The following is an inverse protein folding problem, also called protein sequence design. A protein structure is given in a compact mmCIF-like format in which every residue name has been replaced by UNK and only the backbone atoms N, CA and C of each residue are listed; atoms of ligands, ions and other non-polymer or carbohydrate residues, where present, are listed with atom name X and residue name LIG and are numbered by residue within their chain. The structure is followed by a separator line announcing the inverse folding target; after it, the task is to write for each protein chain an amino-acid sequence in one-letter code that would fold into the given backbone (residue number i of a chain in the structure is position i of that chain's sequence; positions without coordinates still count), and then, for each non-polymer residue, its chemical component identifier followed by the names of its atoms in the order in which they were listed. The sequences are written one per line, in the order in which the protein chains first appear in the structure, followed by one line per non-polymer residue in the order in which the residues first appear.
data_IF_495593075797
#
_entry.id   IF_495593075797
#
_cell.length_a   1.000
_cell.length_b   1.000
_cell.length_c   1.000
_cell.angle_alpha   90.00
_cell.angle_beta   90.00
_cell.angle_gamma   90.00
#
_symmetry.space_group_name_H-M   'P 1'
#
loop_
_entity.id
_entity.type
_entity.pdbx_description
1 polymer ?
#
# COMPACT_ATOMS: atom_id res chain seq x y z
N UNK A 1 12.76 -25.93 23.99
CA UNK A 1 13.32 -24.69 24.42
C UNK A 1 14.17 -23.68 23.54
N UNK A 2 13.53 -22.56 22.90
CA UNK A 2 14.49 -21.84 22.39
C UNK A 2 14.61 -20.73 22.74
N UNK A 3 13.85 -19.85 23.93
CA UNK A 3 14.08 -18.75 24.59
C UNK A 3 15.21 -18.76 25.01
N UNK A 4 16.20 -19.57 25.67
CA UNK A 4 17.15 -19.43 26.41
C UNK A 4 18.07 -18.82 25.22
N UNK A 5 17.74 -18.87 23.62
CA UNK A 5 19.14 -18.40 23.15
C UNK A 5 18.48 -17.16 22.20
N UNK A 6 17.73 -16.55 22.57
CA UNK A 6 17.06 -15.25 22.27
C UNK A 6 17.76 -14.21 21.58
N UNK A 7 18.80 -14.16 22.39
CA UNK A 7 20.16 -13.32 21.98
C UNK A 7 21.10 -13.58 20.81
N UNK A 8 20.40 -14.87 20.26
CA UNK A 8 21.08 -15.20 18.92
C UNK A 8 20.07 -14.98 17.83
N UNK A 9 18.60 -15.05 18.05
CA UNK A 9 17.90 -14.58 17.35
C UNK A 9 18.33 -12.93 16.32
N UNK A 10 17.89 -13.53 15.04
CA UNK A 10 17.82 -12.42 13.71
C UNK A 10 16.48 -12.26 13.10
N UNK A 11 15.75 -13.85 13.10
CA UNK A 11 14.61 -13.34 12.25
C UNK A 11 13.50 -14.27 13.14
N UNK A 12 12.79 -13.89 13.51
CA UNK A 12 11.09 -14.08 13.93
C UNK A 12 10.33 -14.34 13.02
N UNK A 13 9.54 -15.23 12.85
CA UNK A 13 8.44 -15.49 12.20
C UNK A 13 7.40 -16.59 13.00
N UNK A 14 6.58 -16.25 13.38
CA UNK A 14 5.08 -16.40 14.22
C UNK A 14 4.21 -16.70 13.41
N UNK A 15 3.56 -17.71 12.80
CA UNK A 15 1.81 -17.73 12.32
C UNK A 15 1.01 -18.67 13.66
N UNK A 16 -0.05 -17.95 13.71
CA UNK A 16 -0.65 -18.47 14.56
C UNK A 16 -1.81 -18.37 13.39
N UNK A 17 -2.96 -19.31 13.36
CA UNK A 17 -4.55 -19.99 13.26
C UNK A 17 -5.31 -19.20 14.26
N UNK A 18 -4.95 -19.56 15.88
CA UNK A 18 -5.66 -18.72 16.84
C UNK A 18 -4.83 -17.82 17.52
N UNK A 19 -5.50 -16.98 17.76
CA UNK A 19 -4.87 -15.30 18.71
C UNK A 19 -4.11 -16.47 20.12
N UNK A 20 -5.47 -17.09 20.47
CA UNK A 20 -4.78 -17.20 22.09
C UNK A 20 -3.33 -18.38 21.72
N UNK A 21 -3.09 -18.95 20.58
CA UNK A 21 -1.42 -19.61 20.27
C UNK A 21 -0.50 -18.47 20.32
N UNK A 22 -0.86 -17.23 19.46
CA UNK A 22 -0.25 -16.13 19.24
C UNK A 22 0.33 -15.04 20.64
N UNK A 23 -0.63 -15.05 21.61
CA UNK A 23 -0.99 -14.82 22.73
C UNK A 23 0.02 -15.52 23.73
N UNK A 24 -0.31 -16.79 23.79
CA UNK A 24 1.09 -17.97 24.49
C UNK A 24 2.85 -17.73 24.15
N UNK A 25 2.78 -17.32 22.61
CA UNK A 25 4.31 -16.76 22.23
C UNK A 25 4.59 -15.66 23.11
N UNK A 26 3.54 -14.48 22.83
CA UNK A 26 3.55 -13.23 23.11
C UNK A 26 4.10 -12.92 24.42
N UNK A 27 3.78 -13.56 25.68
CA UNK A 27 3.20 -13.99 26.92
C UNK A 27 4.76 -14.38 27.41
N UNK A 28 4.99 -15.20 26.89
CA UNK A 28 6.70 -16.25 27.09
C UNK A 28 7.77 -15.48 26.14
N UNK A 29 7.39 -14.39 25.52
CA UNK A 29 8.77 -13.59 25.17
C UNK A 29 9.09 -12.00 25.81
N UNK A 30 7.80 -12.06 26.79
CA UNK A 30 7.26 -10.59 27.39
C UNK A 30 7.61 -11.01 28.90
N UNK A 31 7.92 -12.29 29.27
CA UNK A 31 8.19 -13.08 30.35
C UNK A 31 9.66 -12.28 31.08
N UNK A 32 9.37 -12.13 32.28
CA UNK A 32 10.67 -10.84 33.16
C UNK A 32 11.55 -11.58 32.86
N UNK A 33 12.03 -12.38 32.88
CA UNK A 33 13.25 -13.97 32.98
C UNK A 33 13.36 -13.70 31.54
N UNK A 34 13.04 -13.26 30.33
CA UNK A 34 13.50 -13.31 29.00
C UNK A 34 14.64 -12.21 29.02
N UNK A 35 15.88 -12.24 27.97
CA UNK A 35 16.45 -11.10 28.38
C UNK A 35 16.00 -10.53 26.37
N UNK A 36 16.66 -9.20 26.59
CA UNK A 36 16.55 -8.49 25.55
C UNK A 36 17.06 -9.54 24.16
N UNK A 37 16.34 -8.66 22.95
CA UNK A 37 16.99 -9.88 21.80
C UNK A 37 18.35 -8.90 20.72
N UNK A 38 19.42 -8.73 21.28
CA UNK A 38 20.23 -7.48 20.57
C UNK A 38 21.03 -8.00 19.11
N UNK A 39 20.06 -9.52 18.44
CA UNK A 39 20.37 -9.55 17.37
C UNK A 39 19.65 -9.13 16.30
N UNK A 40 18.04 -9.03 17.17
CA UNK A 40 16.99 -9.34 16.05
C UNK A 40 17.11 -7.95 15.09
N UNK A 41 16.92 -8.77 13.95
CA UNK A 41 16.72 -7.84 12.45
C UNK A 41 15.26 -7.82 11.97
N UNK A 42 14.70 -8.83 12.38
CA UNK A 42 13.22 -9.14 11.56
C UNK A 42 12.00 -10.02 12.40
N UNK A 43 10.73 -8.85 12.85
CA UNK A 43 9.89 -9.44 13.58
C UNK A 43 8.87 -9.43 13.04
N UNK A 44 8.17 -10.60 12.80
CA UNK A 44 6.95 -11.02 11.71
C UNK A 44 6.19 -12.25 12.38
N UNK A 45 4.68 -11.69 12.65
CA UNK A 45 3.87 -12.09 13.22
C UNK A 45 2.69 -11.69 12.88
N UNK A 46 2.16 -13.14 12.49
CA UNK A 46 0.59 -13.29 11.83
C UNK A 46 -0.36 -14.00 12.52
N UNK A 47 -1.59 -13.48 12.35
CA UNK A 47 -2.38 -13.85 13.04
C UNK A 47 -3.56 -13.16 12.37
N UNK A 48 -4.56 -13.96 11.40
CA UNK A 48 -5.18 -13.56 10.26
C UNK A 48 -6.14 -14.34 9.33
N UNK A 49 -7.27 -14.73 11.20
CA UNK A 49 -8.26 -15.92 10.80
C UNK A 49 -9.77 -14.70 10.74
N UNK A 50 -9.71 -13.76 11.50
CA UNK A 50 -11.06 -12.81 11.44
C UNK A 50 -10.86 -11.03 10.57
N UNK A 51 -10.90 -11.48 9.75
CA UNK A 51 -11.14 -9.93 8.90
C UNK A 51 -12.26 -9.00 8.70
N UNK A 52 -13.21 -10.13 9.05
CA UNK A 52 -14.84 -9.55 9.58
C UNK A 52 -15.00 -8.76 10.42
N UNK A 53 -15.54 -7.87 10.56
CA UNK A 53 -15.55 -6.68 11.82
C UNK A 53 -14.27 -6.11 12.90
N UNK A 54 -13.29 -5.75 12.77
CA UNK A 54 -12.41 -5.25 13.54
C UNK A 54 -12.70 -4.24 13.94
N UNK A 55 -14.05 -3.84 14.19
CA UNK A 55 -14.62 -2.65 15.58
C UNK A 55 -13.73 -2.76 16.61
N UNK A 56 -13.61 -4.03 16.97
CA UNK A 56 -13.47 -4.57 18.77
C UNK A 56 -12.60 -5.72 19.00
N UNK A 57 -11.79 -6.04 19.25
CA UNK A 57 -10.68 -7.24 19.63
C UNK A 57 -11.68 -8.38 20.03
N UNK A 58 -11.78 -9.55 19.73
CA UNK A 58 -12.43 -10.38 19.64
C UNK A 58 -12.01 -11.06 20.98
N UNK A 59 -10.74 -10.90 21.89
CA UNK A 59 -9.97 -11.81 23.03
C UNK A 59 -9.79 -10.86 23.68
N UNK A 60 -10.69 -9.76 24.51
CA UNK A 60 -11.06 -8.85 25.51
C UNK A 60 -9.65 -9.27 26.94
N UNK A 61 -9.79 -10.59 27.61
CA UNK A 61 -8.81 -10.96 27.85
C UNK A 61 -6.96 -11.07 27.27
N UNK A 62 -6.91 -11.32 26.34
CA UNK A 62 -6.01 -11.15 25.72
C UNK A 62 -5.70 -9.66 24.60
N UNK A 63 -6.09 -8.61 25.29
CA UNK A 63 -6.23 -7.67 24.66
C UNK A 63 -4.77 -6.45 25.41
N UNK A 64 -4.15 -7.22 26.77
CA UNK A 64 -3.49 -6.92 26.94
C UNK A 64 -1.76 -6.25 26.25
N UNK A 65 -1.51 -4.99 26.49
CA UNK A 65 0.19 -4.50 25.07
C UNK A 65 0.88 -5.50 26.37
N UNK A 66 1.90 -6.40 25.73
CA UNK A 66 2.87 -7.06 26.11
C UNK A 66 4.62 -6.08 25.60
N UNK A 67 4.82 -6.03 26.75
CA UNK A 67 6.35 -5.78 26.66
C UNK A 67 7.31 -6.73 25.94
N UNK A 68 7.97 -6.74 24.52
CA UNK A 68 8.37 -8.36 23.90
C UNK A 68 10.16 -7.82 24.17
N UNK A 69 10.89 -8.90 24.46
CA UNK A 69 12.48 -8.51 24.57
C UNK A 69 12.65 -8.15 25.63
N UNK A 70 12.09 -7.74 27.02
CA UNK A 70 12.47 -6.63 27.84
C UNK A 70 12.76 -5.35 26.96
N UNK A 71 11.54 -5.22 26.29
CA UNK A 71 11.63 -4.12 25.80
C UNK A 71 13.38 -3.53 24.80
N UNK A 72 13.94 -4.37 24.51
CA UNK A 72 14.97 -4.02 23.59
C UNK A 72 15.08 -5.05 22.53
N UNK A 73 15.58 -4.93 21.19
CA UNK A 73 15.76 -5.00 19.62
C UNK A 73 16.14 -3.93 18.66
N UNK A 74 17.65 -3.48 19.30
CA UNK A 74 18.20 -2.76 18.63
C UNK A 74 18.40 -2.66 17.27
N UNK A 75 18.17 -3.70 16.49
CA UNK A 75 19.15 -3.93 15.44
C UNK A 75 17.72 -4.30 14.50
N UNK A 76 16.53 -3.87 15.03
CA UNK A 76 15.27 -4.36 14.51
C UNK A 76 15.21 -3.26 13.39
N UNK A 77 15.10 -3.58 11.77
CA UNK A 77 15.04 -3.01 10.32
C UNK A 77 13.63 -3.63 9.85
N UNK A 78 12.93 -4.48 10.36
CA UNK A 78 10.94 -5.01 9.60
C UNK A 78 10.68 -5.18 10.46
N UNK A 79 9.57 -5.03 10.86
CA UNK A 79 8.64 -4.99 11.66
C UNK A 79 7.00 -5.77 10.76
N UNK A 80 6.48 -6.60 10.93
CA UNK A 80 5.12 -6.99 10.31
C UNK A 80 4.45 -7.69 11.54
N UNK A 81 3.38 -6.65 11.62
CA UNK A 81 2.09 -7.69 12.86
C UNK A 81 0.46 -7.11 11.82
N UNK A 82 0.27 -8.61 11.97
CA UNK A 82 -1.03 -8.41 11.39
C UNK A 82 -1.95 -9.34 12.44
N UNK A 83 -2.64 -8.63 12.69
CA UNK A 83 -3.72 -9.20 13.86
C UNK A 83 -3.44 -9.13 15.22
N UNK A 84 -1.81 -8.53 15.16
CA UNK A 84 -0.78 -8.65 16.80
C UNK A 84 -0.45 -7.65 17.04
N UNK A 85 -1.12 -7.12 18.22
CA UNK A 85 -0.96 -5.91 19.00
C UNK A 85 0.48 -6.16 19.81
N UNK A 86 1.29 -4.98 20.65
CA UNK A 86 2.23 -4.97 21.17
C UNK A 86 2.33 -3.83 21.70
N UNK A 87 2.88 -3.30 23.22
CA UNK A 87 3.20 -2.14 23.48
C UNK A 87 4.01 -1.25 22.80
N UNK A 88 2.59 -0.48 22.10
CA UNK A 88 3.29 0.11 21.15
C UNK A 88 4.41 1.95 21.53
N UNK A 89 4.35 1.55 22.91
CA UNK A 89 5.54 2.67 23.53
C UNK A 89 6.65 1.59 23.53
N UNK A 90 7.24 0.62 23.52
CA UNK A 90 8.47 -0.29 23.63
C UNK A 90 9.38 0.52 22.60
N UNK A 91 10.62 0.61 23.42
CA UNK A 91 11.52 1.82 22.44
C UNK A 91 11.98 0.91 21.17
N UNK A 92 11.73 -0.56 20.97
CA UNK A 92 12.12 -0.68 19.68
C UNK A 92 10.70 -0.70 18.34
N UNK A 93 10.10 -0.12 19.19
CA UNK A 93 8.59 0.76 18.47
C UNK A 93 8.71 2.09 17.78
N UNK A 94 8.73 2.39 19.25
CA UNK A 94 8.94 3.90 19.65
C UNK A 94 10.36 4.87 18.75
N UNK A 95 11.37 4.28 18.92
CA UNK A 95 12.36 4.54 18.87
C UNK A 95 13.29 3.79 17.76
N UNK A 96 12.81 3.44 16.90
CA UNK A 96 13.16 2.73 15.91
C UNK A 96 13.98 3.57 14.78
N UNK A 97 14.65 3.74 15.25
CA UNK A 97 15.67 4.61 14.24
C UNK A 97 16.41 3.80 13.19
N UNK A 98 16.41 2.20 13.50
CA UNK A 98 16.55 1.33 12.10
C UNK A 98 15.98 0.88 11.38
N UNK A 99 14.62 1.49 11.53
CA UNK A 99 13.32 0.44 10.45
C UNK A 99 13.23 0.90 9.66
N UNK A 100 13.34 0.23 8.47
CA UNK A 100 13.35 0.30 6.66
C UNK A 100 11.69 -0.07 6.51
N UNK A 101 11.18 -0.76 7.17
CA UNK A 101 10.09 -1.76 6.82
C UNK A 101 9.14 -1.91 7.89
N UNK A 102 7.81 -1.07 8.09
CA UNK A 102 6.62 -1.35 8.85
C UNK A 102 5.52 -2.08 7.96
N UNK A 103 4.43 -3.06 8.54
CA UNK A 103 3.65 -3.51 7.84
C UNK A 103 3.08 -3.62 9.47
N UNK A 104 1.73 -2.95 9.28
CA UNK A 104 0.75 -3.15 10.17
C UNK A 104 -1.05 -3.81 9.51
N UNK A 105 -1.31 -4.88 9.91
CA UNK A 105 -2.44 -5.12 9.29
C UNK A 105 -3.57 -6.02 9.85
N UNK A 106 -4.43 -5.72 9.73
CA UNK A 106 -6.08 -6.11 10.58
C UNK A 106 -5.58 -6.15 11.72
N UNK A 107 -6.10 -5.29 12.15
CA UNK A 107 -5.90 -4.34 13.55
C UNK A 107 -7.41 -3.73 14.25
N UNK A 108 -7.96 -4.14 14.98
CA UNK A 108 -8.74 -3.79 15.53
C UNK A 108 -9.05 -2.72 16.43
N UNK A 109 -9.91 -1.82 16.27
CA UNK A 109 -9.82 -0.45 16.36
C UNK A 109 -9.34 -0.16 17.99
N UNK A 110 -9.89 -0.83 19.10
CA UNK A 110 -9.05 -1.04 20.81
C UNK A 110 -7.92 -1.15 20.66
N UNK A 111 -7.25 -1.64 20.16
CA UNK A 111 -5.48 -2.42 19.83
C UNK A 111 -4.66 -2.05 18.83
N UNK A 112 -5.13 -0.69 18.04
CA UNK A 112 -4.05 0.13 16.79
C UNK A 112 -3.78 0.61 17.86
N UNK A 113 -2.63 1.26 17.68
CA UNK A 113 -1.73 2.56 18.29
C UNK A 113 -2.47 3.75 18.14
N UNK A 114 -2.61 4.75 19.25
CA UNK A 114 -3.35 5.75 19.09
C UNK A 114 -2.66 6.97 18.25
N UNK A 115 -2.80 7.86 17.76
CA UNK A 115 -2.55 8.73 16.49
C UNK A 115 -0.98 8.95 17.16
N UNK A 116 -1.32 9.84 18.21
CA UNK A 116 0.19 9.95 19.49
C UNK A 116 1.55 9.20 19.00
N UNK A 117 1.10 7.46 19.50
CA UNK A 117 2.02 6.45 19.20
C UNK A 117 2.34 6.28 17.68
N UNK A 118 1.27 6.60 17.03
CA UNK A 118 1.87 6.02 15.36
C UNK A 118 2.53 6.68 15.37
N UNK A 119 1.95 8.74 15.28
CA UNK A 119 3.57 9.39 14.77
C UNK A 119 4.50 9.53 15.43
N UNK A 120 4.30 9.20 17.04
CA UNK A 120 5.60 8.67 17.30
C UNK A 120 6.55 7.58 16.97
N UNK A 121 5.94 6.57 16.22
CA UNK A 121 6.83 5.56 15.30
C UNK A 121 6.84 5.92 14.44
N UNK A 122 6.73 6.38 13.20
CA UNK A 122 6.73 7.19 12.00
C UNK A 122 7.46 8.02 11.97
N UNK A 123 7.79 9.15 13.12
CA UNK A 123 8.79 10.11 13.13
C UNK A 123 10.67 9.52 13.58
N UNK A 124 10.53 8.73 14.31
CA UNK A 124 11.77 7.51 14.83
C UNK A 124 12.09 6.75 13.86
N UNK A 125 11.49 6.54 12.91
CA UNK A 125 11.73 6.00 11.52
C UNK A 125 12.12 6.61 10.66
N UNK A 126 13.60 7.64 11.11
CA UNK A 126 14.03 8.67 10.08
C UNK A 126 14.63 7.61 8.78
N UNK A 127 14.48 6.34 8.70
CA UNK A 127 15.09 5.61 7.32
C UNK A 127 14.07 4.48 6.89
N UNK A 128 12.91 4.91 7.33
CA UNK A 128 11.81 3.87 7.18
C UNK A 128 12.04 4.57 5.27
N UNK A 129 11.75 2.99 4.17
CA UNK A 129 11.35 2.95 2.76
C UNK A 129 10.16 2.47 2.71
N UNK A 130 9.29 1.59 3.19
CA UNK A 130 8.66 1.19 3.21
C UNK A 130 7.28 1.03 4.31
N UNK A 131 6.19 1.68 3.95
CA UNK A 131 5.00 1.58 5.02
C UNK A 131 4.13 1.16 4.35
N UNK A 132 2.97 -0.12 5.21
CA UNK A 132 2.21 -0.94 4.54
C UNK A 132 1.14 -0.80 5.72
N UNK A 133 0.11 -0.22 5.27
CA UNK A 133 -1.20 -0.74 6.67
C UNK A 133 -2.35 -0.97 5.66
N UNK A 134 -2.86 -2.13 6.33
CA UNK A 134 -3.87 -2.61 5.82
C UNK A 134 -5.07 -2.85 6.77
N UNK A 135 -5.86 -2.26 6.88
CA UNK A 135 -6.97 -2.11 8.01
C UNK A 135 -6.67 -1.52 9.15
N UNK A 136 -5.43 -0.63 9.11
CA UNK A 136 -5.05 -0.84 10.31
C UNK A 136 -3.88 0.66 10.02
N UNK A 137 -3.38 0.91 10.96
CA UNK A 137 -2.77 2.14 11.24
C UNK A 137 -3.10 2.61 12.63
N UNK A 138 -2.94 3.94 12.44
CA UNK A 138 -3.53 4.66 14.16
C UNK A 138 -5.34 4.41 14.70
N UNK A 139 -5.60 4.62 15.85
CA UNK A 139 -7.18 4.48 16.36
C UNK A 139 -7.51 6.04 16.70
N UNK A 140 -8.36 6.04 16.01
CA UNK A 140 -9.33 7.38 15.92
C UNK A 140 -8.65 8.56 14.55
N UNK A 141 -9.63 9.66 14.76
CA UNK A 141 -9.19 10.61 13.59
C UNK A 141 -7.92 11.62 14.73
N UNK A 142 -6.96 12.33 13.08
CA UNK A 142 -5.96 13.41 13.33
C UNK A 142 -6.20 14.12 14.28
N UNK A 143 -5.44 15.15 15.07
CA UNK A 143 -5.91 15.73 15.91
C UNK A 143 -6.04 17.11 15.16
N UNK A 144 -7.20 18.06 15.19
CA UNK A 144 -7.20 18.94 14.29
C UNK A 144 -6.12 20.36 13.81
N UNK A 145 -5.11 20.15 15.03
CA UNK A 145 -3.98 20.76 15.01
C UNK A 145 -2.13 19.73 14.90
N UNK A 146 -2.66 19.05 13.92
CA UNK A 146 -1.33 18.53 13.68
C UNK A 146 -0.74 19.32 12.82
N UNK A 147 0.34 20.54 13.77
CA UNK A 147 1.17 21.57 13.22
C UNK A 147 2.25 21.04 12.23
N UNK A 148 2.44 19.98 12.09
CA UNK A 148 3.32 19.62 11.11
C UNK A 148 3.45 18.31 10.42
N UNK A 149 3.58 18.39 8.87
CA UNK A 149 2.93 16.70 8.24
C UNK A 149 4.49 16.03 9.14
N UNK A 150 4.01 14.84 9.02
CA UNK A 150 4.73 13.59 9.52
C UNK A 150 6.03 13.49 8.22
N UNK A 151 7.17 13.62 8.46
CA UNK A 151 8.01 13.52 7.25
C UNK A 151 8.76 12.29 7.03
N UNK A 152 8.65 11.57 5.88
CA UNK A 152 8.70 9.81 5.60
C UNK A 152 9.59 10.14 4.26
N UNK A 153 10.70 11.19 4.74
CA UNK A 153 11.26 11.59 3.18
C UNK A 153 12.47 10.30 2.44
N UNK A 154 12.44 9.02 3.04
CA UNK A 154 13.34 7.76 2.62
C UNK A 154 11.65 6.98 1.95
N UNK A 155 10.06 7.21 2.54
CA UNK A 155 9.34 6.25 1.71
C UNK A 155 9.05 6.23 0.44
N UNK A 156 9.50 4.81 -0.05
CA UNK A 156 9.53 4.52 -1.75
C UNK A 156 8.43 4.30 -1.85
N UNK A 157 7.89 3.38 -1.07
CA UNK A 157 6.82 2.27 -0.81
C UNK A 157 5.55 2.34 -0.06
N UNK A 158 4.46 2.70 -0.44
CA UNK A 158 3.34 3.30 0.06
C UNK A 158 2.00 2.58 0.10
N UNK A 159 1.41 1.75 0.62
CA UNK A 159 0.63 0.98 0.41
C UNK A 159 -0.73 1.06 2.15
N UNK A 160 -1.81 1.59 1.22
CA UNK A 160 -2.97 1.71 2.13
C UNK A 160 -4.09 1.08 1.10
N UNK A 161 -4.50 -1.05 2.24
CA UNK A 161 -5.56 -0.82 1.33
C UNK A 161 -6.80 -1.34 3.10
N UNK A 162 -7.88 -1.72 2.00
CA UNK A 162 -8.93 -2.36 3.33
C UNK A 162 -9.03 -1.44 4.22
N UNK A 163 -9.13 0.21 3.78
CA UNK A 163 -10.07 1.25 5.06
C UNK A 163 -10.60 2.20 4.03
N UNK A 164 -11.53 2.95 5.00
CA UNK A 164 -12.24 3.58 4.25
C UNK A 164 -11.39 5.10 3.79
N UNK A 165 -12.03 5.49 2.66
CA UNK A 165 -11.70 6.60 1.28
C UNK A 165 -10.97 7.85 2.75
N UNK A 166 -11.89 8.44 4.06
CA UNK A 166 -12.00 9.12 4.68
C UNK A 166 -10.46 9.08 5.30
N UNK A 167 -10.11 7.78 5.81
CA UNK A 167 -8.78 7.09 6.35
C UNK A 167 -7.57 7.61 5.16
N UNK A 168 -8.06 7.55 4.19
CA UNK A 168 -6.45 7.38 3.35
C UNK A 168 -6.57 8.75 2.83
N UNK A 169 -7.65 9.76 2.80
CA UNK A 169 -7.14 11.59 2.59
C UNK A 169 -6.49 11.81 4.02
N UNK A 170 -6.83 11.17 5.20
CA UNK A 170 -6.32 11.34 6.22
C UNK A 170 -4.91 11.25 6.30
N UNK A 171 -4.53 10.09 6.13
CA UNK A 171 -3.14 9.85 5.86
C UNK A 171 -2.18 10.38 5.11
N UNK A 172 -2.57 10.88 3.86
CA UNK A 172 -2.23 11.38 3.04
C UNK A 172 -1.60 12.89 3.22
N UNK A 173 -2.29 13.29 3.13
CA UNK A 173 -2.80 14.91 4.10
C UNK A 173 -1.66 15.00 4.98
N UNK A 174 -1.81 14.29 6.12
CA UNK A 174 -0.63 13.95 6.89
C UNK A 174 0.80 13.89 7.35
N UNK A 175 0.69 13.34 5.75
CA UNK A 175 2.34 12.70 5.39
C UNK A 175 3.00 13.65 4.71
N UNK A 176 4.51 13.61 4.64
CA UNK A 176 5.56 14.54 3.85
C UNK A 176 6.40 13.16 3.15
N UNK A 177 5.92 13.27 1.62
CA UNK A 177 6.35 11.63 1.09
C UNK A 177 6.84 11.87 0.10
N UNK A 178 8.19 12.84 -0.10
CA UNK A 178 9.06 13.48 -1.19
C UNK A 178 9.66 12.48 -2.25
N UNK A 179 10.01 10.69 -1.62
CA UNK A 179 10.49 10.15 -2.06
C UNK A 179 9.57 9.04 -2.42
N UNK A 180 8.27 9.04 -2.40
CA UNK A 180 7.16 8.30 -2.62
C UNK A 180 7.36 7.80 -4.82
N UNK A 181 7.29 6.32 -4.68
CA UNK A 181 7.59 6.05 -6.29
C UNK A 181 6.63 5.45 -6.61
N UNK A 182 5.99 4.45 -5.26
CA UNK A 182 5.33 3.45 -5.59
C UNK A 182 4.00 3.60 -4.67
N UNK A 183 2.65 3.70 -5.05
CA UNK A 183 1.53 4.03 -4.29
C UNK A 183 0.29 2.67 -4.99
N UNK A 184 -0.19 2.20 -3.51
CA UNK A 184 -1.11 1.24 -3.75
C UNK A 184 -2.30 1.29 -2.91
N UNK A 185 -3.20 1.40 -3.48
CA UNK A 185 -4.58 2.14 -2.86
C UNK A 185 -5.66 1.12 -3.25
N UNK A 186 -6.43 0.74 -1.45
CA UNK A 186 -7.40 -0.75 -2.40
C UNK A 186 -8.53 0.44 -0.94
N UNK A 187 -9.56 1.19 -1.41
CA UNK A 187 -10.09 1.67 0.15
C UNK A 187 -11.82 0.76 0.03
N UNK A 188 -11.92 0.24 0.83
CA UNK A 188 -13.29 -0.63 1.43
C UNK A 188 -14.25 0.95 1.21
N UNK A 189 -15.54 0.49 0.56
CA UNK A 189 -16.70 1.58 0.54
C UNK A 189 -17.53 1.01 -0.56
N UNK A 190 -18.93 1.23 -0.27
CA UNK A 190 -20.06 0.99 -1.46
C UNK A 190 -19.92 2.05 -2.51
N UNK A 191 -19.38 1.33 -3.93
CA UNK A 191 -19.28 1.36 -5.22
C UNK A 191 -19.66 2.47 -5.95
N UNK A 192 -21.21 1.74 -5.62
CA UNK A 192 -22.36 2.72 -6.04
C UNK A 192 -22.55 4.22 -5.69
N UNK A 193 -22.30 4.30 -4.36
CA UNK A 193 -22.70 5.75 -3.93
C UNK A 193 -20.95 6.41 -3.01
N UNK A 194 -20.11 6.06 -3.77
CA UNK A 194 -18.65 6.84 -2.87
C UNK A 194 -18.27 8.13 -3.98
N UNK A 195 -18.03 8.87 -3.49
CA UNK A 195 -17.00 9.84 -4.31
C UNK A 195 -15.41 9.88 -3.91
N UNK A 196 -15.09 9.27 -5.02
CA UNK A 196 -13.36 9.32 -5.25
C UNK A 196 -12.36 10.37 -5.46
N UNK A 197 -13.45 11.67 -6.17
CA UNK A 197 -12.88 12.68 -6.19
C UNK A 197 -11.94 13.71 -5.17
N UNK A 198 -12.27 13.20 -4.17
CA UNK A 198 -11.42 14.16 -2.72
C UNK A 198 -10.28 13.33 -2.91
N UNK A 199 -10.22 11.88 -2.91
CA UNK A 199 -8.96 11.42 -3.02
C UNK A 199 -7.95 11.56 -4.06
N UNK A 200 -8.36 11.69 -5.50
CA UNK A 200 -7.67 11.95 -6.41
C UNK A 200 -7.37 13.60 -6.33
N UNK A 201 -8.55 14.33 -5.81
CA UNK A 201 -7.79 15.56 -5.30
C UNK A 201 -6.46 15.99 -4.22
N UNK A 202 -6.47 14.99 -3.35
CA UNK A 202 -5.28 15.09 -2.62
C UNK A 202 -4.03 14.30 -3.09
N UNK A 203 -4.11 13.33 -4.06
CA UNK A 203 -2.99 12.84 -4.87
C UNK A 203 -2.42 13.76 -5.85
N UNK A 204 -3.06 14.67 -6.27
CA UNK A 204 -2.73 15.91 -7.45
C UNK A 204 -2.37 16.96 -6.95
N UNK A 205 -2.86 17.11 -5.28
CA UNK A 205 -2.51 18.26 -4.43
C UNK A 205 -0.89 18.60 -4.11
N UNK A 206 -0.83 20.09 -4.64
CA UNK A 206 0.87 20.64 -4.69
C UNK A 206 1.39 20.13 -2.61
N UNK A 207 2.33 19.31 -3.07
CA UNK A 207 2.73 19.26 -1.50
C UNK A 207 3.63 20.00 -0.64
N UNK A 208 3.71 21.55 -1.45
CA UNK A 208 4.27 22.38 -0.32
C UNK A 208 4.00 24.16 -1.11
N UNK A 209 3.01 25.03 -0.73
CA UNK A 209 3.60 25.94 -0.77
C UNK A 209 4.80 27.06 -1.37
N UNK A 210 5.69 26.08 -0.65
CA UNK A 210 6.65 27.05 -0.83
C UNK A 210 7.27 26.87 -1.07
N UNK A 211 7.96 25.68 -2.56
CA UNK A 211 8.77 25.66 -3.52
C UNK A 211 8.32 26.38 -4.78
N UNK A 212 9.20 27.33 -5.09
CA UNK A 212 9.09 27.93 -6.52
C UNK A 212 8.24 26.65 -7.74
N UNK A 213 8.07 25.35 -7.62
CA UNK A 213 7.29 24.80 -8.67
C UNK A 213 6.68 23.57 -7.67
N UNK A 214 5.73 23.96 -7.11
CA UNK A 214 5.24 22.77 -5.70
C UNK A 214 4.76 21.75 -6.43
N UNK A 215 4.96 20.48 -6.46
CA UNK A 215 4.69 18.98 -7.00
C UNK A 215 4.00 18.35 -6.46
N UNK A 216 2.78 17.80 -6.55
CA UNK A 216 2.27 16.66 -6.60
C UNK A 216 2.46 15.56 -6.10
N UNK A 217 2.09 14.66 -5.14
CA UNK A 217 2.61 13.27 -4.73
C UNK A 217 2.31 12.58 -6.44
N UNK A 218 1.14 12.68 -6.81
CA UNK A 218 0.87 11.67 -8.35
C UNK A 218 2.48 12.20 -9.41
N UNK A 219 2.36 13.28 -9.49
CA UNK A 219 4.30 13.87 -10.30
C UNK A 219 5.29 12.90 -10.32
N UNK A 220 5.18 11.98 -9.10
CA UNK A 220 6.42 11.39 -8.97
C UNK A 220 6.42 10.30 -8.79
N UNK A 221 5.32 9.31 -8.78
CA UNK A 221 5.14 7.77 -9.12
C UNK A 221 5.48 7.20 -10.01
N UNK A 222 6.58 6.49 -9.93
CA UNK A 222 6.66 5.39 -11.13
C UNK A 222 5.67 3.92 -11.50
N UNK A 223 4.75 3.89 -9.92
CA UNK A 223 4.25 2.64 -10.08
C UNK A 223 2.50 2.76 -9.06
N UNK A 224 1.57 2.98 -9.95
CA UNK A 224 0.25 3.29 -9.23
C UNK A 224 -0.46 1.79 -9.19
N UNK A 225 -1.20 1.47 -8.00
CA UNK A 225 -2.21 0.58 -8.17
C UNK A 225 -3.24 1.16 -7.65
N UNK A 226 -4.62 0.64 -8.22
CA UNK A 226 -5.98 1.59 -7.26
C UNK A 226 -6.61 0.28 -8.04
N UNK A 227 -7.39 -0.99 -6.50
CA UNK A 227 -7.85 -1.48 -6.77
C UNK A 227 -9.57 -1.46 -7.38
N UNK A 228 -10.23 -0.62 -6.98
CA UNK A 228 -11.38 -0.09 -7.10
C UNK A 228 -11.95 1.26 -7.26
N UNK A 229 -11.92 1.75 -8.47
CA UNK A 229 -12.54 3.23 -8.76
C UNK A 229 -13.70 3.45 -9.22
N UNK A 230 -14.88 4.18 -8.27
CA UNK A 230 -15.97 4.23 -8.86
C UNK A 230 -16.43 5.17 -10.03
N UNK A 231 -17.47 5.80 -11.10
CA UNK A 231 -17.37 6.19 -11.67
C UNK A 231 -17.36 7.84 -11.61
N UNK A 232 -16.11 8.18 -11.74
CA UNK A 232 -15.97 9.68 -12.19
C UNK A 232 -14.76 10.22 -13.42
N UNK A 233 -15.29 10.83 -14.34
CA UNK A 233 -14.46 11.10 -15.12
C UNK A 233 -13.54 11.96 -14.98
N UNK A 234 -14.17 12.94 -14.25
CA UNK A 234 -13.10 14.39 -13.95
C UNK A 234 -12.23 14.70 -13.64
N UNK A 235 -11.87 13.60 -12.52
CA UNK A 235 -10.41 13.81 -11.63
C UNK A 235 -9.74 12.74 -12.11
N UNK A 236 -10.21 11.79 -13.33
CA UNK A 236 -9.10 10.71 -13.89
C UNK A 236 -7.86 11.10 -14.68
N UNK A 237 -8.67 12.39 -15.36
CA UNK A 237 -7.71 13.30 -16.68
C UNK A 237 -6.64 14.12 -15.70
N UNK A 238 -7.08 14.69 -14.58
CA UNK A 238 -6.38 15.40 -13.75
C UNK A 238 -5.38 14.64 -13.32
N UNK A 239 -5.42 13.51 -12.53
CA UNK A 239 -4.77 12.36 -12.07
C UNK A 239 -3.69 12.32 -13.31
N UNK A 240 -4.18 11.62 -14.32
CA UNK A 240 -3.04 10.94 -15.56
C UNK A 240 -2.30 12.08 -15.98
N UNK A 241 -2.85 13.45 -15.63
CA UNK A 241 -2.13 14.78 -16.51
C UNK A 241 -0.88 14.84 -15.61
N UNK A 242 -1.24 14.53 -14.05
CA UNK A 242 0.03 14.12 -13.30
C UNK A 242 1.35 13.49 -13.77
N UNK A 243 0.74 12.23 -13.45
CA UNK A 243 1.60 10.98 -13.31
C UNK A 243 2.28 10.68 -14.72
N UNK A 244 3.37 11.65 -15.70
CA UNK A 244 4.31 11.55 -16.11
C UNK A 244 5.65 11.03 -16.14
N UNK A 245 5.71 10.77 -14.72
CA UNK A 245 6.63 9.23 -14.80
C UNK A 245 6.59 7.86 -14.45
N UNK A 246 4.93 7.75 -14.38
CA UNK A 246 4.27 6.68 -14.38
C UNK A 246 5.07 5.54 -15.12
N UNK A 247 5.43 4.35 -15.17
CA UNK A 247 6.18 3.08 -15.99
C UNK A 247 4.78 1.99 -15.31
N UNK A 248 4.08 2.03 -14.59
CA UNK A 248 3.83 0.33 -14.25
C UNK A 248 2.16 1.36 -13.47
N UNK A 249 1.06 1.00 -14.12
CA UNK A 249 -0.50 1.13 -14.01
C UNK A 249 -1.13 -0.02 -13.51
N UNK A 250 -1.61 -0.10 -13.03
CA UNK A 250 -2.77 -1.57 -12.22
C UNK A 250 -4.08 -0.91 -12.41
N UNK A 251 -4.72 -1.39 -13.17
CA UNK A 251 -5.79 -0.83 -13.20
C UNK A 251 -7.13 -2.05 -12.95
N UNK A 252 -8.16 -1.95 -11.97
CA UNK A 252 -9.46 -2.64 -12.03
C UNK A 252 -10.33 -2.11 -12.49
N UNK A 253 -11.10 -2.41 -13.80
CA UNK A 253 -12.51 -2.65 -14.41
C UNK A 253 -13.21 -3.11 -14.16
N UNK A 254 -13.53 -3.87 -12.78
CA UNK A 254 -15.12 -4.70 -12.67
C UNK A 254 -16.25 -4.01 -11.74
N UNK A 255 -15.22 -2.18 -11.19
CA UNK A 255 -16.24 -1.45 -10.57
C UNK A 255 -15.83 0.37 -11.45
N UNK A 256 -15.24 -0.01 -12.11
CA UNK A 256 -14.66 1.46 -13.01
C UNK A 256 -15.48 1.65 -14.31
N UNK A 257 -15.78 2.81 -14.96
CA UNK A 257 -15.83 2.88 -16.40
C UNK A 257 -14.83 2.56 -17.46
N UNK A 258 -14.90 1.62 -18.01
CA UNK A 258 -14.05 1.48 -19.37
C UNK A 258 -13.23 3.16 -20.03
N UNK A 259 -14.01 4.03 -19.44
CA UNK A 259 -13.40 5.36 -19.98
C UNK A 259 -11.97 5.37 -19.38
N UNK A 260 -11.77 5.19 -18.51
CA UNK A 260 -10.31 4.92 -17.46
C UNK A 260 -9.24 4.12 -18.22
N UNK A 261 -9.70 3.28 -19.20
CA UNK A 261 -9.17 2.95 -20.16
C UNK A 261 -8.90 3.44 -20.98
N UNK A 262 -10.38 4.02 -22.43
CA UNK A 262 -9.84 4.72 -22.97
C UNK A 262 -9.64 6.18 -23.20
N UNK A 263 -9.19 7.04 -22.45
CA UNK A 263 -8.59 7.83 -21.80
C UNK A 263 -7.39 7.98 -22.42
N UNK A 264 -6.39 6.47 -22.10
CA UNK A 264 -5.00 6.21 -22.05
C UNK A 264 -4.72 6.01 -23.42
N UNK A 265 -5.86 5.62 -24.05
CA UNK A 265 -5.69 5.72 -25.58
C UNK A 265 -5.82 6.22 -26.47
N UNK A 266 -6.16 7.54 -26.10
CA UNK A 266 -6.60 8.76 -27.01
C UNK A 266 -5.50 10.17 -26.85
N UNK A 267 -5.19 11.13 -27.34
CA UNK A 267 -4.24 11.95 -27.58
C UNK A 267 -4.91 13.00 -25.79
N UNK A 268 -3.81 13.53 -25.44
CA UNK A 268 -4.15 14.18 -24.53
C UNK A 268 -4.46 15.45 -24.57
N UNK A 269 -5.29 15.99 -24.19
CA UNK A 269 -5.93 17.52 -24.34
C UNK A 269 -5.90 18.40 -23.56
N UNK A 270 -5.10 18.61 -22.52
CA UNK A 270 -4.34 19.14 -21.49
C UNK A 270 -3.28 19.88 -21.92
N UNK A 271 -3.69 21.58 -21.87
CA UNK A 271 -2.62 22.64 -22.49
C UNK A 271 -1.21 22.26 -21.82
N UNK A 272 -0.15 22.54 -22.59
CA UNK A 272 1.09 22.31 -21.90
C UNK A 272 2.04 20.73 -21.46
N UNK A 273 0.25 19.86 -21.59
CA UNK A 273 0.96 18.53 -21.62
C UNK A 273 1.36 17.57 -22.87
N UNK A 274 2.28 16.53 -23.33
CA UNK A 274 2.68 15.99 -24.53
C UNK A 274 1.23 15.43 -25.19
N UNK A 275 1.50 15.06 -25.88
CA UNK A 275 0.44 14.58 -27.05
C UNK A 275 -0.38 13.42 -26.74
N UNK A 276 0.12 12.47 -24.90
CA UNK A 276 -0.28 11.24 -24.84
C UNK A 276 -0.49 11.42 -23.91
N UNK A 277 -1.48 10.44 -22.79
CA UNK A 277 -1.73 10.51 -21.49
C UNK A 277 -0.27 9.19 -21.36
N UNK A 278 0.12 9.51 -20.08
CA UNK A 278 1.16 8.51 -18.92
C UNK A 278 1.87 8.09 -20.65
N UNK A 279 2.73 9.07 -20.51
CA UNK A 279 3.72 9.17 -22.11
C UNK A 279 5.00 7.93 -21.14
N UNK A 280 5.40 7.81 -20.13
CA UNK A 280 6.31 6.92 -20.35
C UNK A 280 5.55 5.26 -19.37
N UNK A 281 4.13 4.86 -19.61
CA UNK A 281 3.61 3.75 -19.07
C UNK A 281 4.24 2.93 -20.18
N UNK A 282 4.62 2.17 -19.42
CA UNK A 282 5.60 0.85 -20.08
C UNK A 282 4.62 -0.77 -19.70
N UNK A 283 4.04 -0.94 -18.31
CA UNK A 283 3.66 -2.02 -18.07
C UNK A 283 2.43 -1.88 -17.66
N UNK A 284 1.47 -2.73 -17.50
CA UNK A 284 -0.03 -2.09 -17.83
C UNK A 284 -1.05 -3.40 -16.92
N UNK A 285 -1.21 -3.44 -15.90
CA UNK A 285 -1.96 -4.42 -15.44
C UNK A 285 -3.62 -4.28 -15.29
N UNK A 286 -4.39 -5.02 -15.72
CA UNK A 286 -5.93 -4.86 -16.10
C UNK A 286 -6.73 -5.76 -15.77
N UNK A 287 -8.00 -5.82 -15.09
CA UNK A 287 -8.96 -6.47 -14.70
C UNK A 287 -10.40 -6.01 -15.59
N UNK A 288 -10.64 -7.03 -15.96
CA UNK A 288 -12.37 -6.47 -16.57
C UNK A 288 -12.45 -5.42 -17.79
N UNK A 289 -11.25 -5.77 -18.51
CA UNK A 289 -10.55 -5.49 -19.88
C UNK A 289 -11.60 -6.59 -21.11
N UNK A 290 -12.29 -5.71 -21.88
CA UNK A 290 -12.54 -6.62 -23.20
C UNK A 290 -11.75 -6.23 -24.07
N UNK A 291 -11.22 -7.94 -25.24
CA UNK A 291 -10.03 -7.99 -26.14
C UNK A 291 -10.21 -6.65 -26.43
N UNK A 292 -11.45 -6.18 -27.32
CA UNK A 292 -11.24 -5.04 -28.65
C UNK A 292 -10.62 -3.55 -28.18
N UNK A 293 -10.95 -3.60 -26.39
CA UNK A 293 -10.47 -2.32 -26.20
C UNK A 293 -9.26 -2.26 -25.74
N UNK A 294 -8.63 -3.94 -25.36
CA UNK A 294 -7.07 -3.75 -25.35
C UNK A 294 -6.30 -3.11 -26.36
N UNK A 295 -6.68 -4.09 -27.45
CA UNK A 295 -5.84 -4.05 -28.92
C UNK A 295 -6.22 -2.72 -29.02
N UNK A 296 -7.79 -2.11 -28.90
CA UNK A 296 -7.38 -0.69 -29.00
C UNK A 296 -6.39 0.37 -28.87
N UNK A 297 -6.01 -0.15 -27.42
CA UNK A 297 -5.02 0.56 -26.59
C UNK A 297 -3.60 0.23 -27.74
N UNK A 298 -3.34 -0.80 -27.26
CA UNK A 298 -1.90 -1.31 -27.83
C UNK A 298 -1.75 -0.77 -29.26
N UNK A 299 -2.61 -0.08 -29.89
CA UNK A 299 -2.28 0.08 -31.59
C UNK A 299 -2.16 1.33 -31.39
N UNK A 300 -3.39 2.01 -30.64
CA UNK A 300 -2.91 3.79 -30.47
C UNK A 300 -1.58 4.33 -30.16
N UNK A 301 -1.13 3.49 -28.51
CA UNK A 301 -0.24 3.87 -27.94
C UNK A 301 1.08 3.78 -28.96
N UNK A 302 0.98 2.34 -29.86
CA UNK A 302 2.32 1.86 -30.88
C UNK A 302 2.08 3.33 -31.83
N UNK A 303 1.17 3.54 -32.34
CA UNK A 303 0.56 5.03 -33.72
C UNK A 303 1.29 6.50 -32.74
N UNK A 304 1.00 6.29 -31.84
CA UNK A 304 1.80 7.47 -30.58
C UNK A 304 3.25 7.43 -30.51
N UNK A 305 4.06 6.39 -30.83
CA UNK A 305 5.35 6.20 -30.50
C UNK A 305 5.80 5.70 -28.66
N UNK A 306 4.76 5.52 -28.48
CA UNK A 306 4.85 5.38 -26.68
C UNK A 306 4.35 3.60 -26.50
N UNK A 307 5.03 2.59 -27.00
CA UNK A 307 4.01 1.40 -27.30
C UNK A 307 4.41 1.16 -26.06
N UNK A 308 3.28 -0.11 -24.78
CA UNK A 308 3.42 -0.55 -23.77
C UNK A 308 4.62 -1.62 -24.13
N UNK A 309 5.61 -2.08 -23.09
CA UNK A 309 6.48 -3.54 -23.11
C UNK A 309 5.65 -4.47 -22.67
N UNK A 310 4.65 -4.30 -21.73
CA UNK A 310 4.56 -5.52 -20.63
C UNK A 310 2.92 -5.13 -20.34
N UNK A 311 1.80 -5.99 -20.90
CA UNK A 311 0.27 -6.13 -20.60
C UNK A 311 -0.23 -7.50 -19.90
N UNK A 312 -0.79 -7.45 -18.65
CA UNK A 312 -1.04 -8.56 -17.97
C UNK A 312 -2.64 -7.89 -17.66
N UNK A 313 -3.86 -9.40 -17.95
CA UNK A 313 -4.83 -9.33 -18.25
C UNK A 313 -5.28 -10.51 -17.07
N UNK A 314 -6.31 -9.62 -16.27
CA UNK A 314 -6.88 -11.09 -15.66
C UNK A 314 -7.68 -12.12 -16.54
N UNK A 315 -7.76 -13.43 -16.19
CA UNK A 315 -8.05 -14.35 -17.07
C UNK A 315 -10.02 -14.63 -17.36
N UNK A 316 -10.60 -13.58 -16.67
CA UNK A 316 -12.20 -13.69 -15.87
C UNK A 316 -13.06 -13.56 -17.44
N UNK A 317 -12.14 -12.73 -18.23
CA UNK A 317 -13.21 -12.09 -18.93
C UNK A 317 -12.89 -11.12 -20.23
N UNK A 318 -13.99 -11.82 -21.67
CA UNK A 318 -13.52 -10.84 -22.93
C UNK A 318 -12.58 -11.04 -23.54
N UNK A 319 -11.81 -12.06 -23.81
CA UNK A 319 -10.59 -12.47 -24.68
C UNK A 319 -11.00 -13.87 -25.45
N UNK A 320 -11.18 -14.28 -26.45
CA UNK A 320 -10.65 -15.04 -27.28
C UNK A 320 -9.26 -15.28 -27.93
N UNK A 321 -9.31 -16.28 -28.12
CA UNK A 321 -7.96 -16.86 -28.33
C UNK A 321 -7.22 -15.85 -29.49
N UNK A 322 -8.46 -15.06 -30.71
CA UNK A 322 -8.05 -14.17 -31.58
C UNK A 322 -7.44 -13.28 -30.73
N UNK A 323 -7.90 -12.63 -29.61
CA UNK A 323 -7.24 -11.41 -29.19
C UNK A 323 -5.72 -11.81 -28.38
N UNK A 324 -6.11 -13.07 -27.50
CA UNK A 324 -4.94 -13.27 -27.26
C UNK A 324 -3.75 -13.39 -27.89
N UNK A 325 -3.79 -14.20 -29.02
CA UNK A 325 -2.62 -14.11 -30.56
C UNK A 325 -2.18 -13.36 -30.79
N UNK A 326 -2.95 -12.04 -30.79
CA UNK A 326 -2.74 -10.64 -31.10
C UNK A 326 -2.07 -10.12 -30.51
N UNK A 327 -2.44 -9.96 -29.40
CA UNK A 327 -1.94 -9.30 -28.32
C UNK A 327 -0.32 -9.25 -28.00
N UNK A 328 0.20 -11.09 -28.11
CA UNK A 328 0.93 -12.09 -28.15
C UNK A 328 2.36 -11.32 -28.81
N UNK A 329 1.76 -11.12 -30.19
CA UNK A 329 2.45 -10.42 -31.31
C UNK A 329 3.04 -9.12 -31.27
N UNK A 330 2.07 -8.03 -30.54
CA UNK A 330 2.05 -6.59 -30.34
C UNK A 330 2.36 -6.14 -29.13
N UNK A 331 2.96 -6.81 -27.87
CA UNK A 331 3.58 -6.29 -27.11
C UNK A 331 4.81 -7.59 -26.55
N UNK A 332 6.20 -6.94 -25.70
CA UNK A 332 6.94 -7.87 -25.37
C UNK A 332 6.53 -8.63 -24.80
N UNK A 333 5.26 -8.49 -23.48
CA UNK A 333 5.34 -9.89 -22.65
C UNK A 333 3.79 -9.63 -22.64
N UNK A 334 3.05 -10.71 -22.73
CA UNK A 334 1.68 -11.29 -22.66
C UNK A 334 1.07 -11.90 -21.61
N UNK A 335 0.87 -12.32 -20.89
CA UNK A 335 0.53 -13.10 -19.68
C UNK A 335 -0.96 -12.54 -18.79
N UNK A 336 -1.66 -13.89 -18.65
CA UNK A 336 -2.50 -13.90 -18.27
C UNK A 336 -2.38 -13.93 -16.15
N UNK A 337 -2.72 -13.65 -15.64
CA UNK A 337 -2.64 -13.47 -14.29
C UNK A 337 -4.01 -13.57 -13.59
N UNK A 338 -3.97 -14.52 -12.28
CA UNK A 338 -5.32 -14.98 -11.43
C UNK A 338 -5.42 -13.81 -10.53
N UNK A 339 -6.54 -12.91 -10.93
CA UNK A 339 -7.31 -11.95 -10.24
C UNK A 339 -7.66 -11.94 -8.90
N UNK A 340 -7.86 -13.32 -8.08
CA UNK A 340 -8.13 -13.19 -7.00
C UNK A 340 -6.60 -13.67 -5.85
N UNK A 341 -6.04 -12.33 -6.78
CA UNK A 341 -4.25 -12.57 -5.83
C UNK A 341 -4.36 -10.82 -4.93
N UNK A 342 -5.62 -10.28 -4.53
CA UNK A 342 -5.32 -9.17 -3.49
C UNK A 342 -4.40 -9.89 -2.15
N UNK A 343 -4.42 -11.13 -2.21
CA UNK A 343 -4.03 -12.26 -0.93
C UNK A 343 -2.27 -12.34 -1.66
N UNK A 344 -2.09 -12.67 -2.83
CA UNK A 344 -0.59 -12.55 -3.43
C UNK A 344 -0.07 -11.78 -4.04
N UNK A 345 -0.14 -10.64 -3.85
CA UNK A 345 0.32 -9.44 -4.59
C UNK A 345 0.72 -8.93 -3.23
N UNK A 346 0.12 -8.80 -2.32
CA UNK A 346 0.80 -8.43 -1.21
C UNK A 346 2.11 -9.24 -0.48
N UNK A 347 2.09 -10.47 -0.61
CA UNK A 347 3.34 -11.12 -0.57
C UNK A 347 4.24 -11.06 -1.53
N UNK A 348 4.10 -10.74 -3.33
CA UNK A 348 4.86 -10.96 -3.87
C UNK A 348 5.27 -9.62 -4.38
N UNK A 349 4.72 -8.30 -3.76
CA UNK A 349 5.62 -7.01 -3.74
C UNK A 349 7.29 -7.45 -3.27
N UNK A 350 7.63 -8.56 -2.57
CA UNK A 350 9.14 -8.98 -2.56
C UNK A 350 9.67 -10.20 -3.62
N UNK A 351 9.14 -9.46 -4.92
CA UNK A 351 10.07 -10.04 -6.24
C UNK A 351 9.95 -8.88 -7.06
N UNK A 352 9.53 -7.99 -6.69
CA UNK A 352 10.14 -6.32 -7.90
C UNK A 352 11.71 -6.32 -7.52
N UNK A 353 12.74 -6.84 -7.57
CA UNK A 353 13.89 -6.42 -7.55
C UNK A 353 14.89 -7.42 -8.73
#
# INVERSE_FOLDING_TARGET
MLIPHIHRWRTIKVTASEYHHMYAFLSAVSDHSVPAAPQLTTLELYHDKDRRNLVAFQHPRMAKHLTLFAGSAPLLTRIVLWGVHVDWNQPWVASASNLTDLELAYHAEDVRPSWAQFSTILRSASVLQKLSLCQSGPSGEPPPYVNAPIQLVRVTDFVIVFDTQARFIDLLSTFYLPALKHLYLSPEGDFDDDDFGDLFRELTRPASPVQEQPRSLASRLESLEISALPYQVDCIETLYGELQNLRSLNLSLYYSDPFFLDIISTPCTLPGRGDIWLPRLATLYVYGAFGIALRKLVLQRKVAGVPLSSLYVDRGYGLDDEHVDWLKENVNTFEFFEGGEEYRRFRRGREWR
#
